data_IF_470001863512
#
_entry.id   IF_470001863512
#
_cell.length_a   1.000
_cell.length_b   1.000
_cell.length_c   1.000
_cell.angle_alpha   90.00
_cell.angle_beta   90.00
_cell.angle_gamma   90.00
#
_symmetry.space_group_name_H-M   'P 1'
#
loop_
_entity.id
_entity.type
_entity.pdbx_description
1 polymer ?
#
# COMPACT_ATOMS: atom_id res chain seq x y z
N UNK A 1 -0.88 -56.56 42.75
CA UNK A 1 -0.81 -56.55 41.26
C UNK A 1 -0.53 -55.32 40.70
N UNK A 2 0.31 -54.28 40.61
CA UNK A 2 0.58 -53.05 40.31
C UNK A 2 1.13 -52.97 39.17
N UNK A 3 0.99 -52.61 37.90
CA UNK A 3 1.79 -52.70 36.52
C UNK A 3 0.85 -51.89 35.79
N UNK A 4 2.19 -50.79 35.16
CA UNK A 4 1.88 -50.45 34.14
C UNK A 4 1.29 -48.76 33.16
N UNK A 5 1.08 -47.70 33.92
CA UNK A 5 1.03 -46.67 33.35
C UNK A 5 2.05 -45.69 33.37
N UNK A 6 3.06 -46.20 32.73
CA UNK A 6 4.43 -44.81 32.77
C UNK A 6 4.99 -44.61 31.58
N UNK A 7 4.00 -44.27 30.55
CA UNK A 7 4.18 -43.71 29.22
C UNK A 7 2.87 -42.93 28.97
N UNK A 8 3.36 -41.41 29.01
CA UNK A 8 4.04 -40.87 27.95
C UNK A 8 3.99 -39.30 28.32
N UNK A 9 4.71 -38.76 29.44
CA UNK A 9 4.98 -37.22 29.88
C UNK A 9 5.54 -36.15 28.38
N UNK A 10 6.56 -37.02 27.98
CA UNK A 10 6.96 -36.36 27.03
C UNK A 10 6.67 -35.72 25.57
N UNK A 11 5.25 -37.23 25.53
CA UNK A 11 4.42 -36.26 24.05
C UNK A 11 3.43 -34.99 24.77
N UNK A 12 3.34 -34.66 25.68
CA UNK A 12 2.30 -33.98 26.69
C UNK A 12 3.27 -32.37 26.92
N UNK A 13 4.51 -32.57 27.00
CA UNK A 13 5.80 -31.52 26.82
C UNK A 13 5.51 -31.72 25.31
N UNK A 14 5.96 -31.89 24.77
CA UNK A 14 6.31 -31.87 23.16
C UNK A 14 5.15 -31.14 22.15
N UNK A 15 4.03 -31.52 22.59
CA UNK A 15 2.63 -30.63 22.47
C UNK A 15 2.58 -29.28 23.04
N UNK A 16 3.06 -28.73 23.95
CA UNK A 16 3.28 -28.00 25.20
C UNK A 16 4.04 -27.03 24.01
N UNK A 17 4.93 -27.21 23.78
CA UNK A 17 6.09 -26.71 22.70
C UNK A 17 5.62 -26.34 21.63
N UNK A 18 4.99 -27.26 21.10
CA UNK A 18 4.37 -27.01 19.57
C UNK A 18 3.48 -26.04 19.63
N UNK A 19 2.19 -25.75 20.88
CA UNK A 19 1.68 -25.00 20.65
C UNK A 19 2.07 -23.37 21.00
N UNK A 20 3.15 -23.42 22.21
CA UNK A 20 3.80 -22.24 21.92
C UNK A 20 4.52 -21.23 20.88
N UNK A 21 5.37 -22.52 20.14
CA UNK A 21 5.76 -22.05 18.87
C UNK A 21 4.69 -22.13 17.65
N UNK A 22 3.61 -22.18 18.17
CA UNK A 22 2.49 -21.78 16.61
C UNK A 22 1.75 -20.57 16.94
N UNK A 23 2.05 -20.46 18.44
CA UNK A 23 1.42 -18.74 18.98
C UNK A 23 2.14 -17.93 19.08
N UNK A 24 3.75 -18.46 19.42
CA UNK A 24 4.54 -17.44 19.62
C UNK A 24 5.01 -16.81 17.82
N UNK A 25 4.75 -17.77 16.73
CA UNK A 25 4.92 -18.03 15.08
C UNK A 25 3.53 -16.74 14.82
N UNK A 26 2.59 -17.03 15.27
CA UNK A 26 1.09 -15.92 14.94
C UNK A 26 1.29 -14.16 15.85
N UNK A 27 2.06 -14.20 17.22
CA UNK A 27 2.81 -13.41 17.43
C UNK A 27 3.30 -12.39 17.10
N UNK A 28 4.61 -13.61 16.17
CA UNK A 28 5.54 -12.56 15.38
C UNK A 28 5.32 -11.81 14.24
N UNK A 29 3.82 -12.55 13.75
CA UNK A 29 3.24 -12.54 12.31
C UNK A 29 2.02 -11.10 12.71
N UNK A 30 1.42 -11.08 13.97
CA UNK A 30 1.02 -9.71 14.43
C UNK A 30 1.15 -8.50 14.67
N UNK A 31 2.40 -9.10 15.59
CA UNK A 31 3.24 -7.76 16.08
C UNK A 31 4.22 -6.97 15.09
N UNK A 32 4.21 -7.47 13.72
CA UNK A 32 4.75 -6.91 12.70
C UNK A 32 3.59 -6.13 11.72
N UNK A 33 2.00 -5.62 12.41
CA UNK A 33 1.46 -4.98 11.52
C UNK A 33 1.13 -3.23 12.04
N UNK A 34 2.27 -2.30 11.16
CA UNK A 34 2.20 -1.20 11.96
C UNK A 34 0.49 -0.76 11.62
N UNK A 35 0.15 -0.66 13.10
CA UNK A 35 -1.20 0.02 12.86
C UNK A 35 -0.93 1.57 12.61
N UNK A 36 -1.51 1.65 11.77
CA UNK A 36 -1.05 3.41 11.72
C UNK A 36 -1.98 4.26 12.82
N UNK A 37 -1.47 4.31 14.01
CA UNK A 37 -2.26 4.88 14.72
C UNK A 37 -2.74 6.65 14.08
N UNK A 38 -3.94 6.62 13.92
CA UNK A 38 -4.06 7.94 13.20
C UNK A 38 -4.43 8.91 14.82
N UNK A 39 -2.94 9.59 15.08
CA UNK A 39 -3.28 10.87 15.80
C UNK A 39 -4.04 12.13 15.20
N UNK A 40 -5.15 12.38 15.42
CA UNK A 40 -5.43 13.02 14.97
C UNK A 40 -4.61 14.54 15.82
N UNK A 41 -3.58 15.01 14.83
CA UNK A 41 -2.72 16.60 15.39
C UNK A 41 -3.97 17.70 14.55
N UNK A 42 -4.36 18.53 15.91
CA UNK A 42 -5.15 20.25 15.03
C UNK A 42 -4.55 20.71 14.76
N UNK A 43 -3.43 20.24 14.02
CA UNK A 43 -2.70 21.08 13.18
C UNK A 43 -3.56 21.20 11.70
N UNK A 44 -4.15 22.52 12.03
CA UNK A 44 -5.06 23.19 10.92
C UNK A 44 -3.73 23.81 10.39
N UNK A 45 -3.37 23.52 8.89
CA UNK A 45 -2.44 24.53 9.02
C UNK A 45 -2.89 25.82 8.70
N UNK A 46 -1.28 26.88 9.07
CA UNK A 46 -1.91 27.99 9.58
C UNK A 46 -1.88 28.27 7.94
N UNK A 47 -2.42 29.53 7.38
CA UNK A 47 -3.05 30.03 6.16
C UNK A 47 -1.79 30.49 4.94
N UNK A 48 -0.76 31.12 5.90
CA UNK A 48 0.21 31.25 5.34
C UNK A 48 1.51 30.02 4.59
N UNK A 49 1.18 28.92 5.54
CA UNK A 49 1.75 27.48 4.77
C UNK A 49 1.10 27.02 3.74
N UNK A 50 -0.69 27.48 3.86
CA UNK A 50 -1.22 26.56 2.81
C UNK A 50 -0.73 27.76 1.18
N UNK A 51 -0.84 29.00 1.25
CA UNK A 51 -0.59 29.74 0.47
C UNK A 51 0.91 29.05 -0.01
N UNK A 52 2.34 28.96 0.82
CA UNK A 52 3.09 28.82 -0.17
C UNK A 52 3.87 27.47 -0.43
N UNK A 53 2.64 25.94 0.31
CA UNK A 53 2.98 24.98 -0.36
C UNK A 53 1.68 24.83 -1.52
N UNK A 54 0.95 26.02 -2.16
CA UNK A 54 0.29 25.86 -3.20
C UNK A 54 1.18 26.77 -4.50
N UNK A 55 1.77 27.51 -3.84
CA UNK A 55 2.76 28.19 -4.41
C UNK A 55 3.95 27.52 -5.01
N UNK A 56 4.72 26.63 -4.24
CA UNK A 56 5.34 25.40 -4.16
C UNK A 56 5.03 24.20 -5.67
N UNK A 57 3.80 24.15 -5.72
CA UNK A 57 2.85 23.06 -6.75
C UNK A 57 2.69 23.77 -8.02
N UNK A 58 2.66 25.12 -7.74
CA UNK A 58 2.53 26.20 -9.27
C UNK A 58 3.36 25.89 -10.09
N UNK A 59 5.28 26.20 -8.78
CA UNK A 59 6.35 26.17 -9.70
C UNK A 59 6.88 24.87 -10.16
N UNK A 60 5.86 23.90 -9.63
CA UNK A 60 6.64 22.68 -10.17
C UNK A 60 5.38 22.78 -11.19
N UNK A 61 4.34 22.31 -11.20
CA UNK A 61 3.34 22.62 -12.73
C UNK A 61 3.83 23.48 -13.46
N UNK A 62 4.23 24.54 -13.16
CA UNK A 62 5.02 25.31 -14.54
C UNK A 62 6.26 24.67 -14.91
N UNK A 63 7.22 24.16 -14.15
CA UNK A 63 8.08 23.53 -14.31
C UNK A 63 8.09 22.75 -15.47
N UNK A 64 7.05 21.68 -15.60
CA UNK A 64 6.69 20.40 -15.84
C UNK A 64 6.28 20.71 -17.42
N UNK A 65 5.27 21.84 -17.52
CA UNK A 65 4.56 22.43 -18.39
C UNK A 65 5.77 22.55 -19.82
N UNK A 66 6.62 23.54 -18.87
CA UNK A 66 8.44 24.90 -19.51
C UNK A 66 8.69 23.16 -20.39
N UNK A 67 8.76 21.86 -20.01
CA UNK A 67 9.70 20.86 -20.32
C UNK A 67 9.34 20.60 -21.83
N UNK A 68 8.03 20.80 -22.51
CA UNK A 68 7.57 20.38 -23.58
C UNK A 68 8.21 18.73 -23.81
N UNK A 69 8.85 17.95 -23.05
CA UNK A 69 8.82 16.54 -23.00
C UNK A 69 7.34 16.39 -23.37
N UNK A 70 7.50 15.01 -24.22
CA UNK A 70 6.24 14.06 -24.67
C UNK A 70 5.79 13.56 -23.27
N UNK A 71 4.97 14.37 -22.68
CA UNK A 71 4.70 13.54 -20.97
C UNK A 71 3.55 12.62 -21.62
N UNK A 72 3.81 11.59 -21.07
CA UNK A 72 2.87 10.67 -20.78
C UNK A 72 1.45 10.54 -20.18
N UNK A 73 0.19 10.16 -20.29
CA UNK A 73 -0.98 10.12 -19.90
C UNK A 73 -0.96 10.06 -18.66
N UNK A 74 0.30 9.12 -17.45
CA UNK A 74 0.50 9.41 -16.15
C UNK A 74 0.89 10.56 -15.90
N UNK A 75 1.56 11.06 -16.46
CA UNK A 75 2.27 12.52 -15.73
C UNK A 75 1.33 13.62 -16.25
N UNK A 76 0.95 13.63 -16.60
CA UNK A 76 0.12 14.61 -17.32
C UNK A 76 -1.56 14.67 -16.19
N UNK A 77 -1.97 13.28 -15.91
CA UNK A 77 -3.01 13.32 -14.52
C UNK A 77 -1.94 13.43 -13.53
N UNK A 78 -0.86 13.52 -13.62
CA UNK A 78 -0.07 13.45 -11.99
C UNK A 78 -0.39 15.77 -12.07
N UNK A 79 -0.09 16.02 -13.16
CA UNK A 79 0.26 17.58 -13.22
C UNK A 79 -1.31 17.98 -12.73
N UNK A 80 -2.23 17.45 -13.44
CA UNK A 80 -3.60 17.99 -13.41
C UNK A 80 -3.69 18.15 -11.93
N UNK A 81 -3.91 16.73 -10.63
CA UNK A 81 -4.15 16.42 -9.67
C UNK A 81 -2.75 17.56 -8.57
N UNK A 82 -2.18 17.59 -9.48
CA UNK A 82 -1.28 18.60 -8.22
C UNK A 82 -1.95 20.18 -8.38
N UNK A 83 -1.98 20.52 -9.55
CA UNK A 83 -2.94 22.07 -10.52
C UNK A 83 -4.19 21.93 -9.03
N UNK A 84 -4.85 20.72 -9.26
CA UNK A 84 -6.47 21.17 -8.61
C UNK A 84 -5.84 21.47 -7.24
N UNK A 85 -5.00 20.12 -6.67
CA UNK A 85 -4.84 20.37 -5.48
C UNK A 85 -4.19 21.61 -4.73
N UNK A 86 -3.30 22.49 -5.60
CA UNK A 86 -2.86 23.82 -5.66
C UNK A 86 -3.86 24.88 -5.94
N UNK A 87 -4.83 24.85 -6.84
CA UNK A 87 -6.03 25.67 -6.56
C UNK A 87 -7.25 25.42 -5.24
N UNK A 88 -7.34 24.19 -4.83
CA UNK A 88 -8.15 23.99 -3.42
C UNK A 88 -7.42 25.35 -2.43
N UNK A 89 -6.06 24.86 -2.21
CA UNK A 89 -5.57 24.96 -1.09
C UNK A 89 -5.36 26.70 -1.20
N UNK A 90 -5.36 27.63 -2.14
CA UNK A 90 -5.08 28.54 -2.60
C UNK A 90 -6.51 29.43 -2.33
N UNK A 91 -7.87 28.54 -2.51
CA UNK A 91 -8.67 28.94 -2.13
C UNK A 91 -9.06 29.02 -0.52
N UNK A 92 -8.78 28.21 0.00
CA UNK A 92 -8.83 27.66 1.29
C UNK A 92 -7.76 28.97 2.21
N UNK A 93 -6.94 29.05 1.60
CA UNK A 93 -5.57 30.32 2.04
C UNK A 93 -6.67 32.00 2.29
N UNK A 94 -7.17 32.06 0.41
CA UNK A 94 -7.97 33.01 0.72
C UNK A 94 -8.99 33.51 1.78
N UNK A 95 -9.68 32.31 1.35
CA UNK A 95 -11.12 32.23 2.30
C UNK A 95 -10.60 32.23 3.86
N UNK A 96 -9.04 31.92 4.58
CA UNK A 96 -9.15 31.91 5.83
C UNK A 96 -8.35 33.31 6.41
N UNK A 97 -7.63 33.87 5.47
CA UNK A 97 -7.11 35.23 5.47
C UNK A 97 -8.18 36.48 5.48
N UNK A 98 -9.22 36.58 4.98
CA UNK A 98 -10.41 37.29 4.48
C UNK A 98 -11.41 37.76 6.00
N UNK A 99 -11.27 37.13 6.50
CA UNK A 99 -12.00 37.69 8.23
C UNK A 99 -10.55 38.39 8.63
N UNK A 100 -9.06 38.21 8.96
CA UNK A 100 -8.92 38.88 9.11
C UNK A 100 -7.84 40.24 8.74
N UNK A 101 -8.18 40.07 7.60
CA UNK A 101 -8.01 41.46 7.02
C UNK A 101 -9.21 42.47 6.89
N UNK A 102 -10.25 42.08 7.36
CA UNK A 102 -11.72 42.56 7.55
C UNK A 102 -11.54 43.12 8.78
N UNK A 103 -11.02 42.47 9.85
CA UNK A 103 -10.68 42.40 11.64
C UNK A 103 -9.28 43.85 11.46
N UNK A 104 -8.66 43.66 10.73
CA UNK A 104 -7.59 44.32 10.76
C UNK A 104 -7.99 46.41 9.94
N UNK A 105 -8.72 46.00 9.12
CA UNK A 105 -9.21 47.30 8.41
C UNK A 105 -10.48 47.83 9.53
N UNK A 106 -11.20 46.91 10.37
CA UNK A 106 -12.22 47.72 10.99
C UNK A 106 -11.37 48.38 12.38
N UNK A 107 -10.16 48.18 12.50
CA UNK A 107 -9.43 48.46 14.08
C UNK A 107 -8.61 49.81 13.35
N UNK A 108 -8.98 50.05 11.71
CA UNK A 108 -7.95 51.12 11.18
C UNK A 108 -8.75 51.72 11.41
N UNK A 109 -10.25 52.04 11.15
CA UNK A 109 -11.22 52.85 10.87
C UNK A 109 -11.82 53.46 12.41
N UNK A 110 -11.24 52.47 13.61
CA UNK A 110 -11.35 52.97 14.64
C UNK A 110 -11.05 54.02 15.10
N UNK A 111 -9.58 53.88 14.28
CA UNK A 111 -8.45 55.61 14.61
C UNK A 111 -8.85 56.19 13.81
N UNK A 112 -9.89 56.33 13.03
CA UNK A 112 -9.36 57.40 12.17
C UNK A 112 -8.68 57.68 11.52
N UNK A 113 -9.28 58.72 10.20
CA UNK A 113 -8.36 59.49 9.34
C UNK A 113 -7.04 60.00 10.50
N UNK A 114 -5.70 60.61 9.90
CA UNK A 114 -4.66 61.37 11.00
C UNK A 114 -5.63 62.28 11.10
N UNK A 115 -5.09 63.61 11.87
CA UNK A 115 -5.69 64.51 12.25
C UNK A 115 -4.99 65.54 11.46
N UNK A 116 -5.97 66.39 11.04
CA UNK A 116 -5.55 67.53 9.35
C UNK A 116 -5.09 68.43 9.87
N UNK A 117 -4.00 68.84 10.62
CA UNK A 117 -2.94 69.87 11.12
C UNK A 117 -2.85 69.80 12.61
N UNK A 118 -2.96 69.15 13.59
CA UNK A 118 -2.65 68.43 14.53
C UNK A 118 -1.48 67.32 14.72
N UNK A 119 -0.18 67.89 16.08
CA UNK A 119 0.53 66.85 16.21
C UNK A 119 0.02 65.41 16.64
N UNK A 120 -0.11 64.04 16.20
CA UNK A 120 -0.67 63.18 16.55
C UNK A 120 0.53 62.64 17.66
N UNK A 121 -0.33 61.83 19.17
CA UNK A 121 1.37 60.80 19.82
C UNK A 121 1.57 60.10 18.76
N UNK A 122 2.89 60.31 19.22
CA UNK A 122 4.18 59.35 17.90
C UNK A 122 3.34 57.66 18.48
N UNK A 123 2.67 57.14 19.44
CA UNK A 123 2.84 56.08 19.47
C UNK A 123 0.84 55.32 18.75
N UNK A 124 0.01 56.53 18.61
CA UNK A 124 -0.77 56.12 17.66
C UNK A 124 -0.39 56.51 16.34
N UNK A 125 0.73 56.88 16.04
CA UNK A 125 1.17 57.19 14.53
C UNK A 125 1.64 55.32 14.18
N UNK A 126 2.75 55.19 15.43
CA UNK A 126 3.28 53.78 15.23
C UNK A 126 1.81 53.02 15.08
N UNK A 127 1.10 53.15 15.53
CA UNK A 127 -0.02 51.79 15.48
C UNK A 127 -0.49 52.02 14.29
N UNK A 128 -0.72 52.95 14.21
CA UNK A 128 -1.75 53.06 12.78
C UNK A 128 -0.46 52.77 11.18
N UNK A 129 0.67 52.60 11.66
CA UNK A 129 1.71 52.22 10.37
C UNK A 129 1.59 50.68 10.94
N UNK A 130 1.54 50.28 11.81
CA UNK A 130 1.70 48.71 12.01
C UNK A 130 0.12 48.13 11.48
N UNK A 131 -0.65 48.85 11.46
CA UNK A 131 -2.04 48.01 11.17
C UNK A 131 -2.60 48.46 9.51
N UNK A 132 -1.44 49.66 8.85
CA UNK A 132 -1.70 49.55 8.00
C UNK A 132 -0.52 48.54 7.06
N UNK A 133 0.46 48.39 7.71
CA UNK A 133 1.32 47.01 6.83
C UNK A 133 0.87 45.86 6.99
N UNK A 134 0.18 45.59 8.19
CA UNK A 134 -0.32 44.31 8.52
C UNK A 134 -2.06 44.23 7.10
N UNK A 135 -2.43 45.24 6.78
CA UNK A 135 -3.66 44.76 6.23
C UNK A 135 -2.94 45.09 4.75
N UNK A 136 -1.96 45.50 4.32
CA UNK A 136 -1.39 45.49 3.09
C UNK A 136 -0.99 44.41 2.79
N UNK A 137 -0.05 43.77 3.77
CA UNK A 137 0.31 42.12 3.82
C UNK A 137 -1.14 41.06 3.40
N UNK A 138 -2.04 41.37 4.17
CA UNK A 138 -3.21 40.47 4.21
C UNK A 138 -3.64 40.22 2.76
N UNK A 139 -3.74 41.89 2.30
CA UNK A 139 -4.52 41.64 0.75
C UNK A 139 -3.23 41.47 0.01
N UNK A 140 -2.11 41.45 -0.24
CA UNK A 140 -1.40 40.61 -1.15
C UNK A 140 -1.48 39.37 -1.03
N UNK A 141 -1.68 38.91 0.22
CA UNK A 141 -1.44 37.39 -0.02
C UNK A 141 -2.85 36.75 -0.35
N UNK A 142 -3.70 37.47 0.22
CA UNK A 142 -5.45 37.08 -0.69
C UNK A 142 -5.13 37.30 -1.91
N UNK A 143 -4.69 38.53 -2.66
CA UNK A 143 -4.89 38.17 -4.12
C UNK A 143 -4.29 37.67 -4.59
N UNK A 144 -2.49 37.03 -4.17
CA UNK A 144 -1.85 36.26 -4.31
C UNK A 144 -2.58 34.83 -4.71
N UNK A 145 -2.97 34.24 -3.55
CA UNK A 145 -4.03 32.82 -3.67
C UNK A 145 -4.76 32.75 -4.68
N UNK A 146 -5.58 33.86 -4.75
CA UNK A 146 -6.43 34.43 -5.82
C UNK A 146 -5.65 34.13 -6.95
N UNK A 147 -5.21 34.73 -7.58
CA UNK A 147 -4.09 34.48 -9.07
C UNK A 147 -3.53 33.10 -8.96
N UNK A 148 -3.23 32.53 -7.91
CA UNK A 148 -2.39 31.14 -8.03
C UNK A 148 -3.89 30.47 -8.18
N UNK A 149 -5.09 30.24 -7.60
CA UNK A 149 -6.21 29.34 -7.79
C UNK A 149 -6.31 29.60 -9.03
N UNK A 150 -6.61 30.52 -10.10
CA UNK A 150 -7.04 31.03 -11.38
C UNK A 150 -6.28 30.08 -12.32
N UNK A 151 -4.25 30.31 -11.87
CA UNK A 151 -3.83 29.68 -12.83
C UNK A 151 -3.94 28.16 -12.55
N UNK A 152 -3.76 28.06 -11.56
CA UNK A 152 -4.52 26.41 -11.43
C UNK A 152 -5.23 26.03 -12.59
N UNK A 153 -6.56 26.28 -12.01
CA UNK A 153 -7.28 26.10 -12.60
C UNK A 153 -7.12 26.10 -14.16
N UNK A 154 -6.45 27.44 -14.99
CA UNK A 154 -6.15 27.06 -16.37
C UNK A 154 -5.41 25.75 -16.73
N UNK A 155 -4.33 25.45 -15.68
CA UNK A 155 -3.46 24.75 -16.11
C UNK A 155 -4.02 23.73 -15.53
N UNK A 156 -5.24 23.05 -14.99
CA UNK A 156 -5.61 21.65 -15.31
C UNK A 156 -6.62 21.58 -16.60
N UNK A 157 -7.35 22.97 -16.79
CA UNK A 157 -7.85 22.88 -18.27
C UNK A 157 -7.20 22.23 -19.58
N UNK A 158 -5.76 23.12 -19.35
CA UNK A 158 -5.30 22.52 -20.54
C UNK A 158 -4.50 21.58 -20.49
N UNK A 159 -3.84 20.86 -19.37
CA UNK A 159 -4.11 19.17 -18.83
C UNK A 159 -4.93 18.20 -19.83
N UNK A 160 -6.76 19.06 -19.29
CA UNK A 160 -7.16 18.16 -19.96
C UNK A 160 -7.99 18.27 -21.26
N UNK A 161 -6.93 19.46 -21.65
CA UNK A 161 -7.31 19.49 -23.45
C UNK A 161 -6.21 18.67 -23.97
N UNK A 162 -4.95 18.48 -23.71
CA UNK A 162 -4.08 17.75 -24.01
C UNK A 162 -3.95 16.02 -24.23
N UNK A 163 -4.79 15.56 -23.16
CA UNK A 163 -5.54 14.29 -22.64
C UNK A 163 -6.41 14.11 -23.76
N UNK A 164 -7.57 15.18 -24.27
CA UNK A 164 -8.41 14.68 -25.19
C UNK A 164 -7.93 14.41 -26.73
N UNK A 165 -6.97 15.62 -26.83
CA UNK A 165 -6.08 15.41 -28.46
C UNK A 165 -5.42 14.47 -28.47
N UNK A 166 -4.75 13.62 -27.20
CA UNK A 166 -3.89 12.22 -27.46
C UNK A 166 -4.87 11.31 -27.48
N UNK A 167 -5.72 11.67 -27.07
CA UNK A 167 -6.97 10.53 -27.24
C UNK A 167 -7.57 10.34 -28.16
N UNK A 168 -8.20 11.74 -28.89
CA UNK A 168 -8.65 11.79 -30.39
C UNK A 168 -7.70 11.42 -31.67
N UNK A 169 -5.75 11.48 -31.15
CA UNK A 169 -4.80 10.99 -31.95
C UNK A 169 -5.35 9.37 -31.85
N UNK A 170 -5.06 8.81 -30.64
CA UNK A 170 -5.20 6.97 -30.75
C UNK A 170 -6.23 6.96 -31.44
N UNK A 171 -7.55 7.52 -31.18
CA UNK A 171 -8.48 7.26 -32.17
C UNK A 171 -8.61 6.95 -33.28
N UNK A 172 -7.94 8.44 -33.95
CA UNK A 172 -7.32 7.59 -35.30
C UNK A 172 -6.65 7.12 -35.84
N UNK A 173 -5.41 6.73 -34.67
CA UNK A 173 -4.39 5.82 -34.87
C UNK A 173 -5.21 4.21 -34.74
N UNK A 174 -5.32 3.77 -36.26
CA UNK A 174 -5.63 2.72 -36.34
C UNK A 174 -4.35 1.46 -35.53
N UNK A 175 -5.20 0.96 -34.53
CA UNK A 175 -4.47 -0.04 -33.67
C UNK A 175 -4.07 -0.77 -34.06
N UNK A 176 -2.51 -1.42 -34.70
CA UNK A 176 -2.87 -3.21 -35.58
C UNK A 176 -3.40 -3.73 -34.53
N UNK A 177 -4.13 -5.32 -35.10
CA UNK A 177 -4.54 -5.85 -34.32
C UNK A 177 -3.93 -6.89 -34.00
N UNK A 178 -4.09 -7.37 -32.85
CA UNK A 178 -3.29 -8.36 -32.14
C UNK A 178 -3.38 -9.73 -32.75
N UNK A 179 -3.91 -9.69 -33.93
CA UNK A 179 -4.24 -10.88 -35.12
C UNK A 179 -3.24 -10.76 -36.13
N UNK A 180 -2.26 -9.48 -35.85
CA UNK A 180 -1.83 -8.86 -37.58
C UNK A 180 -0.60 -9.14 -37.28
N UNK A 181 -0.06 -9.20 -38.15
CA UNK A 181 1.76 -9.40 -38.40
C UNK A 181 2.84 -8.50 -37.93
N UNK A 182 2.15 -7.22 -38.07
CA UNK A 182 2.71 -6.44 -37.53
C UNK A 182 2.76 -6.09 -35.89
N UNK A 183 2.34 -7.04 -35.06
CA UNK A 183 2.08 -6.97 -33.97
C UNK A 183 3.41 -7.54 -33.58
N UNK A 184 3.09 -8.94 -33.94
CA UNK A 184 3.70 -10.48 -33.96
C UNK A 184 5.45 -9.47 -34.13
N UNK A 185 5.60 -8.82 -35.43
CA UNK A 185 6.82 -8.28 -35.59
C UNK A 185 7.65 -7.59 -34.66
N UNK A 186 6.65 -6.70 -34.11
CA UNK A 186 6.98 -5.92 -32.52
C UNK A 186 7.28 -6.58 -31.58
N UNK A 187 6.45 -7.55 -31.26
CA UNK A 187 6.86 -8.59 -30.26
C UNK A 187 8.68 -9.02 -30.24
N UNK A 188 8.31 -10.04 -31.91
CA UNK A 188 9.39 -10.48 -31.39
C UNK A 188 11.15 -10.39 -31.74
N UNK A 189 10.72 -8.60 -31.81
CA UNK A 189 11.54 -7.52 -31.78
C UNK A 189 12.27 -7.20 -30.97
N UNK A 190 11.39 -7.01 -29.46
CA UNK A 190 11.37 -7.24 -28.05
C UNK A 190 11.84 -8.21 -27.22
N UNK A 191 11.46 -9.27 -27.97
CA UNK A 191 11.98 -10.81 -27.50
C UNK A 191 13.24 -10.68 -27.12
N UNK A 192 14.26 -10.79 -27.70
CA UNK A 192 16.29 -10.86 -27.75
C UNK A 192 16.11 -10.06 -26.17
N UNK A 193 15.38 -8.84 -25.94
CA UNK A 193 15.51 -8.01 -24.99
C UNK A 193 15.11 -8.52 -23.33
N UNK A 194 13.70 -9.46 -24.14
CA UNK A 194 12.93 -9.73 -22.69
C UNK A 194 13.59 -11.08 -22.01
N UNK A 195 14.32 -11.55 -23.22
CA UNK A 195 14.96 -12.93 -22.78
C UNK A 195 16.54 -13.01 -22.15
N UNK A 196 16.66 -11.60 -22.67
CA UNK A 196 18.02 -11.31 -21.48
C UNK A 196 17.80 -10.60 -20.35
N UNK A 197 16.54 -10.06 -19.89
CA UNK A 197 16.36 -9.82 -18.70
C UNK A 197 15.81 -11.09 -17.43
N UNK A 198 15.12 -11.81 -18.56
CA UNK A 198 14.57 -13.13 -17.51
C UNK A 198 16.04 -14.26 -17.56
N UNK A 199 16.72 -13.90 -18.31
CA UNK A 199 18.11 -14.76 -18.13
C UNK A 199 19.46 -14.00 -17.04
N UNK A 200 19.09 -12.70 -16.66
CA UNK A 200 19.47 -12.04 -15.68
C UNK A 200 18.95 -12.15 -14.47
N UNK A 201 17.79 -11.99 -14.57
CA UNK A 201 16.74 -12.74 -13.31
C UNK A 201 17.00 -13.88 -12.75
N UNK A 202 17.11 -14.98 -13.57
CA UNK A 202 17.42 -16.56 -13.38
C UNK A 202 18.86 -16.66 -12.68
N UNK A 203 20.01 -16.03 -13.08
CA UNK A 203 21.18 -15.75 -12.97
C UNK A 203 20.72 -15.20 -11.32
N UNK A 204 20.27 -14.23 -11.18
CA UNK A 204 20.33 -13.27 -9.71
C UNK A 204 19.89 -14.67 -8.66
N UNK A 205 18.49 -15.60 -9.24
CA UNK A 205 18.20 -16.52 -8.36
C UNK A 205 19.15 -17.72 -8.04
N UNK A 206 20.01 -17.72 -8.86
CA UNK A 206 20.96 -18.75 -8.80
C UNK A 206 22.05 -18.38 -7.80
N UNK A 207 22.27 -17.69 -8.15
CA UNK A 207 23.50 -16.84 -7.25
C UNK A 207 22.67 -16.11 -5.93
N UNK A 208 21.60 -16.14 -5.66
CA UNK A 208 21.20 -15.93 -4.30
C UNK A 208 20.62 -17.48 -3.90
N UNK A 209 20.39 -18.25 -4.19
CA UNK A 209 20.37 -19.87 -3.52
C UNK A 209 21.70 -20.55 -3.37
N UNK A 210 22.67 -20.11 -3.77
CA UNK A 210 24.27 -20.54 -3.91
C UNK A 210 25.29 -19.94 -3.21
N UNK A 211 24.47 -18.55 -2.46
CA UNK A 211 24.83 -17.55 -1.63
C UNK A 211 24.38 -18.02 -0.14
N UNK A 212 23.47 -19.14 0.03
CA UNK A 212 23.01 -19.35 1.57
C UNK A 212 23.72 -20.38 1.70
N UNK A 213 24.18 -20.08 3.05
CA UNK A 213 24.81 -20.80 3.94
C UNK A 213 24.18 -22.47 4.06
N UNK A 214 24.75 -23.38 3.98
CA UNK A 214 23.63 -24.99 3.95
C UNK A 214 23.26 -24.85 5.39
N UNK A 215 23.99 -24.44 6.38
CA UNK A 215 23.27 -24.61 7.88
C UNK A 215 22.00 -23.84 7.82
N UNK A 216 22.06 -22.76 6.86
CA UNK A 216 20.26 -21.78 6.70
C UNK A 216 19.33 -22.91 6.62
N UNK A 217 19.48 -23.54 5.10
CA UNK A 217 18.88 -24.53 4.49
C UNK A 217 18.42 -25.45 5.34
N UNK A 218 19.45 -26.17 6.24
CA UNK A 218 19.18 -27.27 7.01
C UNK A 218 18.55 -26.45 8.59
N UNK A 219 18.48 -25.38 8.85
CA UNK A 219 17.99 -24.59 9.90
C UNK A 219 15.96 -24.53 9.31
N UNK A 220 16.31 -23.62 7.88
CA UNK A 220 15.46 -23.94 7.53
C UNK A 220 14.24 -24.84 7.07
N UNK A 221 14.74 -25.90 6.41
CA UNK A 221 14.40 -27.33 6.40
C UNK A 221 13.48 -27.91 7.90
N UNK A 222 14.10 -27.69 9.03
CA UNK A 222 13.84 -28.17 10.24
C UNK A 222 12.54 -27.20 10.99
N UNK A 223 12.70 -25.78 10.75
CA UNK A 223 11.28 -25.33 10.81
C UNK A 223 10.48 -25.47 9.90
N UNK A 224 10.15 -25.37 8.85
CA UNK A 224 9.46 -25.91 7.59
C UNK A 224 8.96 -27.84 7.94
N UNK A 225 9.62 -28.70 8.34
CA UNK A 225 9.02 -30.07 8.96
C UNK A 225 8.59 -29.75 10.64
N UNK A 226 8.61 -28.46 11.24
CA UNK A 226 8.08 -28.23 12.72
C UNK A 226 6.93 -27.73 12.11
N UNK A 227 6.90 -26.85 11.41
CA UNK A 227 5.42 -26.21 10.77
C UNK A 227 4.62 -27.41 10.25
N UNK A 228 5.45 -28.68 9.65
CA UNK A 228 4.23 -29.42 8.74
C UNK A 228 3.53 -29.96 9.97
N UNK A 229 4.47 -30.73 10.97
CA UNK A 229 4.11 -31.70 12.42
C UNK A 229 3.05 -30.44 13.02
N UNK A 230 3.16 -29.37 13.00
CA UNK A 230 2.57 -28.36 13.77
C UNK A 230 1.12 -28.29 12.85
N UNK A 231 1.36 -28.14 11.82
CA UNK A 231 -0.52 -28.38 10.82
C UNK A 231 -0.69 -29.66 11.95
N UNK A 232 -0.24 -30.50 11.53
CA UNK A 232 -0.99 -32.20 11.35
C UNK A 232 -1.38 -32.06 13.48
N UNK A 233 -0.76 -31.11 14.18
CA UNK A 233 -1.14 -32.00 15.61
C UNK A 233 -2.11 -30.29 15.99
N UNK A 234 -2.20 -29.49 15.22
CA UNK A 234 -3.41 -28.15 15.18
C UNK A 234 -4.35 -28.61 14.19
N UNK A 235 -4.68 -29.45 13.64
CA UNK A 235 -5.45 -30.54 12.89
C UNK A 235 -6.42 -31.03 14.05
N UNK A 236 -5.35 -31.81 14.56
CA UNK A 236 -6.17 -32.98 15.59
C UNK A 236 -6.84 -32.58 16.87
N UNK A 237 -5.71 -31.17 17.22
CA UNK A 237 -6.03 -30.09 18.33
C UNK A 237 -7.83 -29.84 18.36
N UNK A 238 -7.33 -29.12 16.59
CA UNK A 238 -9.39 -28.67 16.99
C UNK A 238 -10.58 -29.54 16.37
N UNK A 239 -9.74 -30.71 16.24
CA UNK A 239 -10.63 -32.07 16.50
C UNK A 239 -10.71 -32.62 18.09
N UNK A 240 -9.77 -32.49 18.62
CA UNK A 240 -10.18 -33.00 19.85
C UNK A 240 -11.03 -31.76 21.04
N UNK A 241 -10.60 -30.18 20.47
CA UNK A 241 -11.12 -28.89 21.26
C UNK A 241 -12.85 -29.14 20.69
N UNK A 242 -13.16 -29.32 19.50
CA UNK A 242 -15.16 -29.27 19.37
C UNK A 242 -15.46 -30.42 20.18
N UNK A 243 -14.33 -31.21 19.72
CA UNK A 243 -15.16 -32.91 20.79
C UNK A 243 -15.28 -32.34 22.19
N UNK A 244 -14.54 -31.89 22.80
CA UNK A 244 -14.33 -31.79 24.54
C UNK A 244 -14.78 -30.82 24.90
N UNK A 245 -14.91 -29.29 24.59
CA UNK A 245 -15.17 -28.12 25.42
C UNK A 245 -15.98 -27.07 24.53
N UNK A 246 -16.87 -27.72 23.65
CA UNK A 246 -17.90 -26.91 22.92
C UNK A 246 -19.01 -27.66 23.02
N UNK A 247 -19.77 -26.74 23.47
CA UNK A 247 -21.16 -27.56 23.39
C UNK A 247 -21.89 -27.83 22.45
N UNK A 248 -22.92 -28.54 21.87
CA UNK A 248 -23.41 -28.72 19.97
C UNK A 248 -23.76 -27.55 19.80
N UNK A 249 -23.47 -26.74 18.76
CA UNK A 249 -24.37 -25.83 18.60
C UNK A 249 -23.62 -25.01 16.85
N UNK A 250 -24.24 -23.99 16.97
CA UNK A 250 -23.92 -22.91 15.70
C UNK A 250 -22.28 -22.59 15.83
N UNK A 251 -22.04 -22.08 17.01
CA UNK A 251 -20.00 -22.25 17.98
C UNK A 251 -19.18 -23.29 17.09
N UNK A 252 -19.43 -24.01 17.05
CA UNK A 252 -19.38 -25.07 16.74
C UNK A 252 -18.83 -25.59 15.31
N UNK A 253 -19.17 -25.37 14.89
CA UNK A 253 -19.39 -25.00 13.46
C UNK A 253 -18.53 -24.13 12.65
N UNK A 254 -18.50 -22.89 13.25
CA UNK A 254 -18.11 -21.45 12.70
C UNK A 254 -16.58 -21.59 13.79
N UNK A 255 -16.56 -21.94 14.65
CA UNK A 255 -14.70 -22.13 15.38
C UNK A 255 -13.95 -23.04 14.30
N UNK A 256 -14.73 -24.02 14.12
CA UNK A 256 -13.92 -25.45 13.09
C UNK A 256 -13.52 -25.01 11.81
N UNK A 257 -14.85 -24.00 11.18
CA UNK A 257 -14.69 -23.19 9.86
C UNK A 257 -13.24 -22.33 10.62
N UNK A 258 -13.10 -21.70 10.83
CA UNK A 258 -12.04 -20.45 11.33
C UNK A 258 -10.91 -21.10 11.29
N UNK A 259 -10.85 -22.11 12.17
CA UNK A 259 -9.52 -23.15 12.72
C UNK A 259 -8.72 -23.96 11.35
N UNK A 260 -9.73 -24.17 10.68
CA UNK A 260 -9.03 -24.87 9.17
C UNK A 260 -8.92 -23.89 8.12
N UNK A 261 -9.25 -22.31 8.13
CA UNK A 261 -9.43 -21.88 6.64
C UNK A 261 -7.65 -21.09 8.06
N UNK A 262 -7.86 -21.20 9.12
CA UNK A 262 -6.10 -20.14 9.51
C UNK A 262 -5.14 -21.20 9.56
N UNK A 263 -5.73 -22.50 9.28
CA UNK A 263 -4.53 -23.80 9.25
C UNK A 263 -3.96 -23.96 7.98
N UNK A 264 -4.68 -23.58 7.02
CA UNK A 264 -4.90 -23.70 5.44
C UNK A 264 -3.91 -22.97 4.84
N UNK A 265 -4.28 -21.41 5.27
CA UNK A 265 -3.63 -20.39 5.24
C UNK A 265 -2.72 -19.83 5.66
N UNK A 266 -2.28 -20.38 6.85
CA UNK A 266 -0.84 -19.78 7.81
C UNK A 266 0.37 -21.35 7.29
N UNK A 267 -0.39 -22.49 6.94
CA UNK A 267 0.99 -23.13 6.27
C UNK A 267 1.52 -22.82 5.06
N UNK A 268 1.34 -22.42 4.14
CA UNK A 268 2.07 -22.09 3.11
C UNK A 268 2.38 -21.03 3.34
N UNK A 269 1.84 -20.17 2.98
CA UNK A 269 2.60 -18.77 3.57
C UNK A 269 3.52 -18.53 4.56
N UNK A 270 3.81 -19.13 5.82
CA UNK A 270 4.90 -19.28 6.67
C UNK A 270 6.31 -20.31 5.96
N UNK A 271 6.18 -21.50 5.53
CA UNK A 271 6.69 -22.25 5.03
C UNK A 271 7.56 -21.00 3.69
N UNK A 272 6.65 -20.26 2.78
CA UNK A 272 7.09 -19.54 1.83
C UNK A 272 7.95 -18.43 2.53
N UNK A 273 7.52 -17.85 3.24
CA UNK A 273 8.48 -16.72 4.05
C UNK A 273 9.52 -17.22 4.74
N UNK A 274 9.74 -18.63 5.29
CA UNK A 274 11.00 -19.16 6.03
C UNK A 274 11.97 -19.31 5.30
N UNK A 275 11.91 -19.61 3.66
CA UNK A 275 12.34 -19.90 2.54
C UNK A 275 12.81 -18.90 1.91
N UNK A 276 12.07 -17.75 1.91
CA UNK A 276 12.54 -15.98 1.65
C UNK A 276 13.56 -15.38 2.12
N UNK A 277 13.49 -15.49 3.79
CA UNK A 277 14.08 -15.34 4.92
C UNK A 277 15.41 -16.17 4.56
N UNK A 278 15.80 -17.49 4.45
CA UNK A 278 16.49 -18.43 4.38
C UNK A 278 17.15 -17.70 3.25
N UNK A 279 16.89 -17.09 2.00
CA UNK A 279 17.56 -16.63 0.90
C UNK A 279 17.98 -15.19 1.64
N UNK A 280 17.14 -14.61 1.64
CA UNK A 280 17.96 -13.17 2.40
C UNK A 280 19.28 -12.93 3.43
N UNK A 281 19.43 -14.27 3.75
CA UNK A 281 20.55 -14.87 4.95
C UNK A 281 21.65 -14.78 3.62
N UNK A 282 21.53 -15.57 3.05
CA UNK A 282 22.72 -15.12 1.29
C UNK A 282 23.60 -14.01 1.44
N UNK A 283 22.55 -12.82 1.39
CA UNK A 283 22.87 -11.62 0.51
C UNK A 283 22.05 -10.79 0.60
N UNK A 284 22.42 -9.54 0.17
CA UNK A 284 21.52 -8.44 -0.53
C UNK A 284 20.74 -9.01 -1.79
N UNK A 285 19.78 -9.49 -2.04
CA UNK A 285 18.97 -10.03 -2.86
C UNK A 285 18.48 -8.46 -3.82
N UNK A 286 18.92 -8.32 -5.40
CA UNK A 286 18.37 -7.97 -6.65
C UNK A 286 17.04 -6.98 -5.97
N UNK A 287 16.90 -5.59 -6.50
CA UNK A 287 15.89 -5.10 -6.19
C UNK A 287 14.45 -5.62 -7.29
N UNK A 288 15.06 -6.24 -8.62
CA UNK A 288 14.07 -6.29 -9.20
C UNK A 288 13.65 -7.49 -8.90
N UNK A 289 14.53 -8.42 -8.35
CA UNK A 289 14.07 -10.20 -7.74
C UNK A 289 13.23 -10.15 -6.54
N UNK A 290 13.49 -8.79 -5.49
CA UNK A 290 12.94 -8.56 -4.33
C UNK A 290 11.51 -8.44 -4.56
N UNK A 291 11.32 -7.91 -5.61
CA UNK A 291 9.53 -7.38 -5.66
C UNK A 291 9.19 -8.16 -6.56
N UNK A 292 9.89 -8.99 -7.10
CA UNK A 292 9.08 -10.34 -8.16
C UNK A 292 8.63 -11.29 -6.12
N UNK A 293 9.97 -11.80 -5.62
CA UNK A 293 9.32 -12.45 -4.09
C UNK A 293 8.48 -12.42 -3.26
N UNK A 294 8.50 -10.44 -3.22
CA UNK A 294 6.93 -9.89 -2.18
C UNK A 294 6.09 -10.07 -3.35
N UNK A 295 5.89 -9.89 -4.13
CA UNK A 295 5.03 -10.19 -5.13
C UNK A 295 4.39 -11.75 -4.79
N UNK A 296 4.96 -13.01 -5.00
CA UNK A 296 5.09 -14.27 -4.93
C UNK A 296 4.42 -14.72 -3.32
N UNK A 297 4.87 -13.70 -2.49
CA UNK A 297 4.62 -13.95 -1.30
C UNK A 297 3.39 -13.06 -0.86
N UNK A 298 2.90 -12.57 -0.86
CA UNK A 298 1.47 -11.72 -1.20
C UNK A 298 0.63 -12.41 -1.95
N UNK A 299 0.64 -13.23 -2.97
CA UNK A 299 0.17 -14.65 -3.91
C UNK A 299 -0.25 -15.33 -3.12
N UNK A 300 0.39 -15.88 -2.45
CA UNK A 300 0.21 -17.56 -1.69
C UNK A 300 -0.18 -17.25 -0.49
N UNK A 301 0.04 -16.05 0.35
CA UNK A 301 -1.04 -15.65 1.52
C UNK A 301 -2.53 -15.25 1.09
N UNK A 302 -2.34 -14.85 -0.05
CA UNK A 302 -3.74 -14.20 -0.38
C UNK A 302 -4.36 -16.38 -1.35
N UNK A 303 -4.10 -16.48 -2.19
CA UNK A 303 -3.92 -17.80 -2.89
C UNK A 303 -4.69 -18.44 -1.91
N UNK A 304 -3.97 -18.94 -0.71
CA UNK A 304 -4.03 -19.68 0.81
C UNK A 304 -4.93 -19.46 1.34
N UNK A 305 -5.31 -17.96 1.50
CA UNK A 305 -6.74 -17.49 2.11
C UNK A 305 -7.94 -18.08 1.47
N UNK A 306 -7.60 -17.53 -0.11
CA UNK A 306 -9.09 -18.04 -1.21
C UNK A 306 -9.19 -19.93 -0.91
N UNK A 307 -8.30 -20.28 -0.81
CA UNK A 307 -8.66 -21.70 -0.62
C UNK A 307 -8.96 -22.14 0.75
N UNK A 308 -8.68 -21.94 1.71
CA UNK A 308 -8.49 -22.18 2.89
C UNK A 308 -10.67 -21.50 3.08
N UNK A 309 -10.69 -20.94 2.70
CA UNK A 309 -11.85 -20.05 2.80
C UNK A 309 -13.21 -21.07 2.34
N UNK A 310 -12.89 -21.48 0.99
CA UNK A 310 -13.59 -22.21 0.27
C UNK A 310 -13.95 -23.96 0.81
N UNK A 311 -12.92 -24.09 1.62
CA UNK A 311 -12.62 -25.64 2.19
C UNK A 311 -13.67 -25.24 3.48
N UNK A 312 -13.73 -24.09 3.99
CA UNK A 312 -14.12 -23.88 5.43
C UNK A 312 -15.68 -23.57 5.32
N UNK A 313 -16.05 -22.80 3.74
CA UNK A 313 -17.23 -23.05 3.10
C UNK A 313 -17.50 -24.01 2.79
N UNK A 314 -17.51 -24.94 2.05
CA UNK A 314 -17.78 -25.96 2.00
C UNK A 314 -17.53 -27.56 2.34
N UNK A 315 -17.14 -27.76 3.63
CA UNK A 315 -16.84 -28.38 4.53
C UNK A 315 -16.85 -29.78 3.92
N UNK A 316 -16.00 -30.41 2.92
CA UNK A 316 -16.48 -31.77 2.40
C UNK A 316 -16.76 -32.62 2.75
N UNK A 317 -15.65 -32.84 3.36
CA UNK A 317 -15.13 -34.04 4.63
C UNK A 317 -16.17 -34.20 5.95
N UNK A 318 -17.05 -33.40 6.23
CA UNK A 318 -18.18 -33.43 7.20
C UNK A 318 -19.37 -32.54 6.74
N UNK A 319 -20.26 -33.75 6.04
CA UNK A 319 -21.80 -33.04 5.92
C UNK A 319 -22.55 -32.77 7.03
N UNK A 320 -22.46 -32.89 8.30
CA UNK A 320 -23.18 -32.65 9.42
C UNK A 320 -22.75 -31.26 9.99
N UNK A 321 -21.46 -30.71 9.43
CA UNK A 321 -20.92 -29.34 10.28
C UNK A 321 -21.28 -28.25 9.38
N UNK A 322 -21.75 -28.42 8.01
CA UNK A 322 -22.10 -27.40 6.86
C UNK A 322 -22.74 -26.69 7.59
N UNK A 323 -22.35 -25.41 7.20
CA UNK A 323 -22.83 -23.93 7.57
C UNK A 323 -24.11 -23.49 6.01
N UNK A 324 -24.05 -23.95 5.04
CA UNK A 324 -25.03 -23.83 4.00
C UNK A 324 -25.44 -25.34 3.88
N UNK A 325 -26.82 -25.22 3.30
CA UNK A 325 -27.39 -26.61 2.65
C UNK A 325 -26.87 -26.86 1.62
N UNK A 326 -25.61 -27.50 1.67
CA UNK A 326 -25.15 -28.21 -0.19
C UNK A 326 -25.81 -29.62 0.27
N UNK A 327 -26.09 -30.11 -0.59
CA UNK A 327 -25.72 -32.44 -0.93
C UNK A 327 -24.36 -32.58 -0.80
N UNK A 328 -24.21 -33.43 -0.25
CA UNK A 328 -23.05 -34.39 -0.07
C UNK A 328 -22.27 -34.30 -1.95
N UNK A 329 -22.89 -34.60 -2.91
CA UNK A 329 -22.19 -35.04 -4.07
C UNK A 329 -22.05 -33.61 -4.89
N UNK A 330 -22.72 -31.98 -4.30
CA UNK A 330 -22.40 -31.11 -5.26
C UNK A 330 -21.35 -30.52 -4.42
N UNK A 331 -20.95 -30.61 -2.70
CA UNK A 331 -20.24 -30.29 -2.17
C UNK A 331 -18.40 -30.76 -2.34
N UNK A 332 -18.46 -32.23 -2.72
CA UNK A 332 -17.26 -32.84 -3.34
C UNK A 332 -16.97 -32.49 -4.75
N UNK A 333 -18.25 -32.36 -5.48
CA UNK A 333 -17.78 -31.75 -6.98
C UNK A 333 -17.28 -30.06 -7.01
N UNK A 334 -17.45 -29.38 -6.10
CA UNK A 334 -16.78 -28.21 -6.13
C UNK A 334 -16.06 -27.64 -5.18
N UNK A 335 -15.21 -29.34 -5.08
CA UNK A 335 -13.73 -28.74 -4.21
C UNK A 335 -12.68 -27.89 -4.63
N UNK A 336 -12.54 -28.39 -6.07
CA UNK A 336 -11.55 -27.77 -6.94
C UNK A 336 -11.83 -26.37 -7.10
N UNK A 337 -13.19 -25.96 -7.34
CA UNK A 337 -13.66 -24.64 -7.26
C UNK A 337 -12.76 -22.89 -6.61
N UNK A 338 -12.75 -23.23 -5.28
CA UNK A 338 -11.98 -22.73 -4.59
C UNK A 338 -10.29 -22.31 -5.01
N UNK A 339 -9.76 -23.87 -5.72
CA UNK A 339 -8.34 -23.65 -6.09
C UNK A 339 -8.11 -23.21 -7.64
N UNK A 340 -9.45 -23.12 -7.99
CA UNK A 340 -9.35 -22.54 -9.68
C UNK A 340 -9.44 -20.81 -9.67
N UNK A 341 -10.59 -20.48 -8.53
CA UNK A 341 -10.82 -18.97 -7.99
C UNK A 341 -9.33 -18.33 -7.91
N UNK A 342 -8.65 -19.14 -6.51
CA UNK A 342 -7.33 -18.93 -6.02
C UNK A 342 -6.62 -18.22 -7.50
N UNK A 343 -6.47 -19.21 -7.95
CA UNK A 343 -5.49 -18.79 -8.85
C UNK A 343 -5.54 -17.98 -10.01
N UNK A 344 -7.30 -17.86 -10.38
CA UNK A 344 -7.33 -16.45 -11.10
C UNK A 344 -7.43 -15.59 -10.82
N UNK A 345 -8.16 -15.18 -9.15
CA UNK A 345 -8.27 -14.06 -8.67
C UNK A 345 -6.27 -13.38 -8.35
N UNK A 346 -5.52 -13.83 -8.05
CA UNK A 346 -4.23 -13.38 -8.15
C UNK A 346 -3.48 -13.13 -9.87
N UNK A 347 -4.27 -13.96 -10.61
CA UNK A 347 -3.79 -13.48 -11.80
C UNK A 347 -4.18 -12.15 -12.13
N UNK A 348 -5.20 -11.87 -11.73
CA UNK A 348 -6.36 -10.63 -11.95
C UNK A 348 -5.58 -9.37 -11.16
N UNK A 349 -4.66 -9.51 -9.72
CA UNK A 349 -4.26 -8.48 -8.72
C UNK A 349 -2.76 -7.83 -9.26
N UNK A 350 -2.18 -9.12 -10.44
CA UNK A 350 -0.55 -8.55 -10.96
C UNK A 350 -0.77 -7.07 -11.77
N UNK A 351 -2.14 -7.33 -12.46
CA UNK A 351 -2.46 -5.96 -13.75
C UNK A 351 -2.87 -4.59 -13.08
N UNK A 352 -2.59 -4.59 -11.49
CA UNK A 352 -2.78 -3.55 -10.96
C UNK A 352 -1.60 -2.84 -9.54
N UNK A 353 -0.76 -3.43 -9.57
CA UNK A 353 0.32 -3.31 -8.91
C UNK A 353 1.56 -1.95 -9.82
N UNK A 354 0.81 -0.78 -9.68
CA UNK A 354 1.31 0.46 -9.78
C UNK A 354 2.73 0.64 -9.12
N UNK A 355 4.02 0.48 -9.67
CA UNK A 355 5.11 0.32 -9.09
C UNK A 355 5.58 2.05 -8.65
N UNK A 356 5.29 2.33 -7.49
CA UNK A 356 6.00 3.60 -7.24
C UNK A 356 7.22 4.10 -7.66
N UNK A 357 7.79 4.90 -8.39
CA UNK A 357 8.67 5.60 -8.72
C UNK A 357 9.81 6.18 -7.77
N UNK A 358 10.80 4.63 -7.27
CA UNK A 358 11.42 4.70 -6.15
C UNK A 358 12.23 6.26 -6.09
N UNK A 359 12.33 6.32 -4.79
CA UNK A 359 13.24 7.72 -4.36
C UNK A 359 14.66 7.26 -4.40
N UNK A 360 15.08 7.17 -5.62
CA UNK A 360 16.77 7.22 -6.08
C UNK A 360 17.00 8.79 -6.25
N UNK A 361 16.94 9.93 -5.47
CA UNK A 361 17.06 11.53 -5.92
C UNK A 361 17.98 11.87 -4.67
N UNK A 362 18.20 11.49 -3.62
CA UNK A 362 18.42 12.09 -2.54
C UNK A 362 19.62 11.49 -1.93
N UNK A 363 20.96 11.28 -2.37
CA UNK A 363 22.01 10.56 -1.76
C UNK A 363 23.21 10.95 -2.82
N UNK A 364 24.06 11.76 -3.64
CA UNK A 364 24.49 11.91 -4.52
C UNK A 364 24.83 14.01 -4.06
N UNK A 365 24.62 14.65 -2.90
CA UNK A 365 24.93 15.90 -2.59
C UNK A 365 25.41 15.80 -1.40
N UNK A 366 26.24 15.37 -0.94
CA UNK A 366 27.24 15.51 0.13
C UNK A 366 28.25 14.86 -0.03
N UNK A 367 29.27 15.49 -0.59
CA UNK A 367 30.73 14.86 -0.53
C UNK A 367 31.91 15.73 -1.88
N UNK A 368 31.43 17.04 -1.45
CA UNK A 368 32.37 17.86 -1.83
C UNK A 368 32.78 18.99 -1.89
N UNK A 369 33.36 19.32 -0.48
CA UNK A 369 34.40 20.62 0.02
C UNK A 369 34.65 20.06 1.32
N UNK A 370 36.25 19.90 0.69
CA UNK A 370 37.49 20.23 1.82
C UNK A 370 38.64 19.81 0.94
#
# INVERSE_FOLDING_TARGET
MHNGRMFLPAFDTLRRLLIIFMLAAWFAVLGVVPMPALAQSDDTPEPAALLESARKDMDTVRARQAKEEAMDDASVQQLRKLALSAKVRSEEAAAAMAPELTAVQARLAELGPPAEGGTESPDVAAQRAQLQRSASTLDSQIKLARLLAVEAEQAAATASAHRRSQFSARLEARTPTVLGAQFWKEVAGDVPADLRRVKALMADVDQGLAAVPASMWLISAAVVALLVLARVGAQRLLLRFNATRVPSGRLRRSLHAVGILLIKMTTPGLILHVLLVALASGGAVSAPLGQLLAGVEAFVWFGSFVVGLGAALLMPDKPSWRLTPLTDDTALRLRWFPLVLARLASATDSSRVDVPPSTMAMASTSGNQR
#
